data_IF_277816297565
#
_entry.id   IF_277816297565
#
_cell.length_a   1.000
_cell.length_b   1.000
_cell.length_c   1.000
_cell.angle_alpha   90.00
_cell.angle_beta   90.00
_cell.angle_gamma   90.00
#
_symmetry.space_group_name_H-M   'P 1'
#
loop_
_entity.id
_entity.type
_entity.pdbx_description
1 polymer ?
#
# COMPACT_ATOMS: atom_id res chain seq x y z
N UNK A 1 10.46 -12.49 -1.09
CA UNK A 1 9.62 -11.42 -0.08
C UNK A 1 9.43 -10.15 -1.30
N UNK A 2 8.73 -9.73 -1.37
CA UNK A 2 8.57 -8.56 -3.05
C UNK A 2 8.38 -7.09 -2.21
N UNK A 3 9.40 -6.15 -2.29
CA UNK A 3 9.65 -5.17 -1.77
C UNK A 3 7.98 -3.95 -2.35
N UNK A 4 7.59 -3.44 -2.11
CA UNK A 4 6.39 -2.59 -2.72
C UNK A 4 6.63 -1.29 -2.35
N UNK A 5 6.53 -0.33 -3.56
CA UNK A 5 6.49 1.06 -3.83
C UNK A 5 5.13 1.72 -4.01
N UNK A 6 4.80 1.64 -2.91
CA UNK A 6 3.40 2.64 -2.89
C UNK A 6 3.61 4.00 -3.23
N UNK A 7 2.97 4.49 -4.53
CA UNK A 7 2.88 5.94 -4.36
C UNK A 7 1.49 6.98 -5.14
N UNK A 8 0.97 7.65 -4.35
CA UNK A 8 -0.50 8.05 -4.35
C UNK A 8 0.07 10.14 -4.51
N UNK A 9 -1.07 10.27 -5.25
CA UNK A 9 -1.51 12.02 -5.14
C UNK A 9 -2.75 11.89 -4.06
N UNK A 10 -2.04 12.99 -3.55
CA UNK A 10 -3.47 13.83 -2.03
C UNK A 10 -4.20 14.74 -3.05
N UNK A 11 -4.13 15.09 -4.10
CA UNK A 11 -4.98 15.85 -4.65
C UNK A 11 -5.36 14.91 -6.32
N UNK A 12 -6.75 14.86 -6.81
CA UNK A 12 -7.24 14.24 -7.82
C UNK A 12 -7.34 15.52 -8.84
N UNK A 13 -6.76 15.32 -10.02
CA UNK A 13 -7.16 15.83 -11.14
C UNK A 13 -8.65 16.14 -11.63
N UNK A 14 -9.53 14.88 -11.39
CA UNK A 14 -10.76 14.38 -11.60
C UNK A 14 -11.52 14.90 -10.22
N UNK A 15 -11.87 15.10 -9.56
CA UNK A 15 -12.49 15.32 -8.16
C UNK A 15 -14.08 14.82 -8.52
N UNK A 16 -14.13 13.80 -8.25
CA UNK A 16 -15.45 13.02 -8.69
C UNK A 16 -15.63 12.10 -7.33
N UNK A 17 -17.00 13.13 -6.62
CA UNK A 17 -17.53 12.50 -5.33
C UNK A 17 -16.66 11.98 -4.50
N UNK A 18 -16.62 10.92 -3.93
CA UNK A 18 -15.46 10.81 -3.06
C UNK A 18 -14.58 9.51 -3.42
N UNK A 19 -14.38 9.46 -4.78
CA UNK A 19 -13.83 8.20 -5.69
C UNK A 19 -12.28 8.34 -4.84
N UNK A 20 -11.47 9.96 -5.16
CA UNK A 20 -10.24 10.00 -4.51
C UNK A 20 -10.16 9.55 -3.14
N UNK A 21 -10.90 10.04 -2.39
CA UNK A 21 -10.98 9.40 -0.54
C UNK A 21 -10.81 7.77 -0.61
N UNK A 22 -11.88 7.09 -1.17
CA UNK A 22 -11.71 5.80 -1.34
C UNK A 22 -10.34 5.14 -1.75
N UNK A 23 -9.42 6.07 -2.80
CA UNK A 23 -8.97 5.68 -3.30
C UNK A 23 -7.36 5.67 -2.29
N UNK A 24 -7.40 6.60 -1.34
CA UNK A 24 -6.32 6.83 -0.57
C UNK A 24 -6.81 6.11 0.94
N UNK A 25 -7.86 6.17 1.31
CA UNK A 25 -8.07 5.00 2.26
C UNK A 25 -7.84 3.30 2.33
N UNK A 26 -7.79 3.26 0.98
CA UNK A 26 -7.32 1.65 0.41
C UNK A 26 -5.69 1.82 0.11
N UNK A 27 -4.94 2.94 -0.36
CA UNK A 27 -3.66 3.28 -0.21
C UNK A 27 -3.05 3.30 1.22
N UNK A 28 -3.67 3.58 2.34
CA UNK A 28 -2.96 3.72 3.48
C UNK A 28 -3.50 2.05 4.07
N UNK A 29 -5.05 1.56 4.02
CA UNK A 29 -5.17 0.53 4.63
C UNK A 29 -4.30 -0.98 4.44
N UNK A 30 -3.77 -1.04 2.63
CA UNK A 30 -3.05 -2.26 2.34
C UNK A 30 -1.11 -1.64 2.82
N UNK A 31 -1.21 -0.29 2.71
CA UNK A 31 0.39 -0.37 3.27
C UNK A 31 0.56 -0.53 5.36
N UNK A 32 -0.68 -0.64 5.84
CA UNK A 32 -0.89 -0.79 6.77
C UNK A 32 -1.26 -2.44 7.35
N UNK A 33 -1.86 -3.06 6.39
CA UNK A 33 -1.95 -4.13 6.65
C UNK A 33 -0.82 -5.21 6.28
N UNK A 34 0.12 -4.34 5.16
CA UNK A 34 1.26 -5.32 4.46
C UNK A 34 2.56 -4.80 5.90
N UNK A 35 2.51 -3.99 6.79
CA UNK A 35 3.48 -3.65 7.54
C UNK A 35 2.95 -4.14 8.65
N UNK A 36 1.77 -4.30 9.68
CA UNK A 36 1.10 -5.02 10.61
C UNK A 36 0.44 -5.88 11.11
N UNK A 37 0.09 -6.61 9.26
CA UNK A 37 -0.65 -7.79 9.00
C UNK A 37 -2.20 -7.78 9.65
N UNK A 38 -2.87 -8.68 9.55
CA UNK A 38 -3.99 -8.30 10.02
C UNK A 38 -4.52 -10.02 10.87
N UNK A 39 -4.53 -10.20 12.23
CA UNK A 39 -4.88 -11.62 12.66
C UNK A 39 -6.42 -12.11 12.13
N UNK A 40 -6.36 -13.59 12.52
CA UNK A 40 -7.92 -14.40 12.63
C UNK A 40 -8.68 -13.62 13.36
N UNK A 41 -7.93 -13.38 14.53
CA UNK A 41 -8.65 -12.99 15.91
C UNK A 41 -9.43 -11.30 15.45
N UNK A 42 -8.39 -10.88 15.15
CA UNK A 42 -9.16 -9.46 14.56
C UNK A 42 -10.28 -9.30 13.82
N UNK A 43 -9.63 -10.17 12.73
CA UNK A 43 -11.09 -10.03 11.50
C UNK A 43 -12.32 -10.60 12.15
N UNK A 44 -12.14 -11.82 12.91
CA UNK A 44 -13.66 -12.53 13.09
C UNK A 44 -14.29 -11.53 14.53
N UNK A 45 -13.43 -10.72 14.83
CA UNK A 45 -14.19 -9.67 16.09
C UNK A 45 -14.46 -8.34 14.99
N UNK A 46 -14.15 -8.12 14.25
CA UNK A 46 -15.12 -6.93 13.48
C UNK A 46 -16.21 -7.50 12.68
N UNK A 47 -15.95 -8.37 12.38
CA UNK A 47 -17.77 -9.27 11.52
C UNK A 47 -18.50 -9.21 12.53
N UNK A 48 -18.30 -9.85 14.18
CA UNK A 48 -19.17 -9.31 14.95
C UNK A 48 -19.47 -8.36 15.16
N UNK A 49 -19.04 -7.38 15.38
CA UNK A 49 -19.01 -6.09 15.47
C UNK A 49 -20.00 -5.37 14.55
N UNK A 50 -19.94 -5.87 13.10
CA UNK A 50 -20.68 -5.21 12.24
C UNK A 50 -22.13 -6.40 12.20
N UNK A 51 -22.67 -7.06 12.85
CA UNK A 51 -23.78 -7.57 13.85
C UNK A 51 -23.44 -8.91 12.08
N UNK A 52 -22.48 -9.17 11.33
CA UNK A 52 -22.41 -10.39 10.88
C UNK A 52 -21.75 -11.92 11.40
N UNK A 53 -22.77 -12.63 11.33
CA UNK A 53 -22.12 -13.98 11.69
C UNK A 53 -20.68 -14.57 11.25
N UNK A 54 -19.69 -15.08 12.12
CA UNK A 54 -18.13 -15.15 11.10
C UNK A 54 -18.34 -16.07 11.34
N UNK A 55 -19.41 -17.38 11.48
CA UNK A 55 -19.48 -18.76 11.16
C UNK A 55 -20.03 -18.96 9.66
N UNK A 56 -21.01 -17.62 8.90
CA UNK A 56 -21.42 -17.47 7.76
C UNK A 56 -20.01 -17.01 6.58
N UNK A 57 -19.59 -16.66 7.15
CA UNK A 57 -17.94 -15.47 6.81
C UNK A 57 -16.60 -16.57 6.65
N UNK A 58 -16.86 -17.64 7.20
CA UNK A 58 -15.70 -18.36 7.71
C UNK A 58 -14.73 -18.85 5.65
N UNK A 59 -15.90 -19.16 4.93
CA UNK A 59 -14.80 -19.09 3.69
C UNK A 59 -14.01 -17.62 3.29
N UNK A 60 -14.59 -16.42 3.73
CA UNK A 60 -13.94 -14.56 3.31
C UNK A 60 -12.69 -15.05 4.73
N UNK A 61 -13.40 -15.31 5.58
CA UNK A 61 -12.24 -14.92 6.64
C UNK A 61 -10.16 -15.05 6.14
N UNK A 62 -9.95 -16.31 6.03
CA UNK A 62 -8.73 -16.61 5.47
C UNK A 62 -8.18 -15.68 4.45
N UNK A 63 -9.10 -15.17 3.84
CA UNK A 63 -8.86 -13.90 2.63
C UNK A 63 -8.69 -12.89 2.99
N UNK A 64 -8.78 -12.30 4.27
CA UNK A 64 -8.58 -11.02 5.40
C UNK A 64 -7.66 -10.95 6.45
N UNK A 65 -7.41 -12.54 6.33
CA UNK A 65 -5.69 -12.61 7.25
C UNK A 65 -4.48 -12.28 6.21
N UNK A 66 -3.57 -11.02 7.15
CA UNK A 66 -2.24 -10.94 6.91
C UNK A 66 -1.50 -11.09 7.79
N UNK A 67 -0.37 -12.23 7.00
CA UNK A 67 0.61 -12.23 8.03
C UNK A 67 1.86 -11.24 8.32
N UNK A 68 1.59 -9.70 7.89
CA UNK A 68 2.46 -8.31 8.12
C UNK A 68 3.76 -9.31 7.62
N UNK A 69 4.55 -8.15 8.27
CA UNK A 69 6.22 -7.64 8.00
C UNK A 69 6.40 -7.96 6.68
N UNK A 70 5.41 -7.46 5.84
CA UNK A 70 5.88 -6.84 4.05
C UNK A 70 6.25 -5.65 4.02
N UNK A 71 7.91 -5.72 4.24
CA UNK A 71 8.27 -3.81 4.09
C UNK A 71 7.41 -3.29 2.64
N UNK A 72 7.65 -2.19 2.59
CA UNK A 72 6.46 -1.00 1.27
C UNK A 72 7.35 0.27 2.31
N UNK A 73 6.90 1.25 0.40
CA UNK A 73 7.64 2.31 0.79
C UNK A 73 6.49 3.43 0.55
N UNK A 74 6.05 4.04 1.14
CA UNK A 74 4.82 5.18 0.24
C UNK A 74 5.60 6.47 0.69
N UNK A 75 5.06 6.95 -1.21
CA UNK A 75 5.85 7.96 -1.42
C UNK A 75 4.41 8.90 -2.00
N UNK A 76 3.62 10.31 -0.94
CA UNK A 76 3.05 10.99 -1.27
C UNK A 76 3.00 12.07 -1.76
N UNK A 77 2.41 11.96 -2.92
CA UNK A 77 2.83 13.50 -3.54
C UNK A 77 1.70 14.60 -3.25
N UNK A 78 2.08 15.71 -3.53
CA UNK A 78 0.43 16.70 -3.40
C UNK A 78 -0.53 16.43 -4.45
N UNK A 79 0.06 16.75 -5.54
CA UNK A 79 -0.87 16.30 -7.29
C UNK A 79 0.26 16.32 -7.79
N UNK A 80 -0.32 15.13 -8.83
CA UNK A 80 0.40 14.66 -10.02
C UNK A 80 0.89 16.12 -11.45
N UNK A 81 1.69 16.54 -10.99
CA UNK A 81 2.04 17.84 -12.12
C UNK A 81 3.58 17.52 -12.99
N UNK A 82 3.34 18.05 -13.51
CA UNK A 82 5.20 18.24 -14.74
C UNK A 82 5.90 18.12 -13.91
N UNK A 83 5.86 18.95 -12.87
CA UNK A 83 6.51 19.12 -11.79
C UNK A 83 7.08 18.12 -10.83
N UNK A 84 6.16 17.64 -10.20
CA UNK A 84 6.53 16.41 -9.63
C UNK A 84 6.69 14.99 -9.83
N UNK A 85 6.03 14.96 -11.30
CA UNK A 85 6.11 14.00 -12.10
C UNK A 85 7.50 13.76 -12.87
N UNK A 86 8.56 14.49 -13.10
CA UNK A 86 9.85 14.65 -13.08
C UNK A 86 10.34 14.84 -11.89
N UNK A 87 10.44 15.43 -11.05
CA UNK A 87 10.95 14.68 -9.62
C UNK A 87 10.90 13.49 -9.15
N UNK A 88 9.71 12.96 -9.32
CA UNK A 88 9.09 11.57 -8.72
C UNK A 88 10.10 10.43 -9.90
N UNK A 89 10.59 10.57 -11.36
CA UNK A 89 11.10 10.12 -12.12
C UNK A 89 12.93 10.13 -11.97
N UNK A 90 13.05 11.38 -11.58
CA UNK A 90 14.78 11.86 -10.98
C UNK A 90 15.05 11.21 -9.76
N UNK A 91 13.77 10.80 -8.82
CA UNK A 91 14.29 9.87 -7.73
C UNK A 91 14.31 8.85 -8.09
N UNK A 92 13.63 7.97 -8.97
CA UNK A 92 14.17 6.82 -9.22
C UNK A 92 15.26 6.40 -10.32
N UNK A 93 15.75 7.64 -11.14
CA UNK A 93 16.89 7.33 -11.90
C UNK A 93 18.42 7.04 -10.99
N UNK A 94 17.84 8.39 -9.34
CA UNK A 94 19.35 8.50 -8.79
C UNK A 94 19.22 7.20 -8.12
N UNK A 95 18.01 6.33 -7.37
CA UNK A 95 17.60 5.57 -6.78
C UNK A 95 18.25 4.22 -7.30
N UNK A 96 18.52 4.06 -8.85
CA UNK A 96 18.88 3.41 -9.55
C UNK A 96 20.88 3.40 -9.74
N UNK A 97 20.95 4.02 -10.07
CA UNK A 97 22.46 5.19 -10.00
C UNK A 97 23.46 4.41 -8.69
N UNK A 98 22.52 5.19 -7.60
CA UNK A 98 23.56 4.54 -6.18
C UNK A 98 23.29 3.03 -6.14
N UNK A 99 22.07 1.96 -6.29
CA UNK A 99 22.32 0.69 -6.25
C UNK A 99 22.99 0.31 -7.23
N UNK A 100 23.62 0.78 -8.86
CA UNK A 100 24.11 0.15 -9.72
C UNK A 100 25.64 0.71 -9.14
N UNK A 101 26.22 1.43 -8.66
CA UNK A 101 27.55 1.59 -7.81
C UNK A 101 27.52 0.73 -6.77
N UNK A 102 26.88 -0.05 -5.86
CA UNK A 102 27.14 -1.03 -4.98
C UNK A 102 27.33 -2.20 -5.36
N UNK A 103 29.17 -2.66 -5.05
CA UNK A 103 29.68 -3.61 -6.07
C UNK A 103 28.94 -4.86 -5.22
N UNK A 104 27.65 -5.12 -4.36
CA UNK A 104 26.88 -6.09 -3.75
C UNK A 104 25.76 -6.44 -4.62
N UNK A 105 25.70 -5.64 -5.17
CA UNK A 105 24.34 -6.14 -6.24
C UNK A 105 24.41 -7.06 -7.74
N UNK A 106 26.28 -7.10 -7.99
CA UNK A 106 26.41 -7.36 -9.31
C UNK A 106 26.46 -9.07 -9.71
N UNK A 107 25.75 -9.93 -8.76
CA UNK A 107 25.45 -11.05 -8.39
C UNK A 107 24.16 -11.42 -8.92
N UNK A 108 23.74 -11.26 -10.20
CA UNK A 108 22.68 -12.46 -10.71
C UNK A 108 23.10 -13.02 -11.97
#
# INVERSE_FOLDING_TARGET
MVPCDFIAPAITHNPLSDHHQKLLSNFFAQTEALAFGKSREVVEQEYRDQAKDPATLEHVVPFKVFEGNRPTNSILLREITPFSLGALIALYEHKIFTQGRDPQHLHL
#
